data_IF_188773538588
#
_entry.id   IF_188773538588
#
_cell.length_a   1.000
_cell.length_b   1.000
_cell.length_c   1.000
_cell.angle_alpha   90.00
_cell.angle_beta   90.00
_cell.angle_gamma   90.00
#
_symmetry.space_group_name_H-M   'P 1'
#
loop_
_entity.id
_entity.type
_entity.pdbx_description
1 polymer ?
#
# COMPACT_ATOMS: atom_id res chain seq x y z
N UNK A 1 9.55 12.37 22.26
CA UNK A 1 10.86 11.39 20.87
C UNK A 1 10.86 12.10 19.89
N UNK A 2 12.67 12.37 19.79
CA UNK A 2 12.87 13.11 18.39
C UNK A 2 13.17 11.83 17.12
N UNK A 3 12.35 11.77 15.92
CA UNK A 3 12.01 10.96 15.18
C UNK A 3 13.17 10.80 14.45
N UNK A 4 13.88 9.87 13.81
CA UNK A 4 15.04 10.36 12.57
C UNK A 4 14.47 9.93 11.16
N UNK A 5 14.67 11.18 10.43
CA UNK A 5 14.08 11.78 8.94
C UNK A 5 15.42 11.66 8.52
N UNK A 6 16.56 11.48 8.73
CA UNK A 6 17.76 12.35 7.75
C UNK A 6 18.66 11.01 7.56
N UNK A 7 18.66 9.77 8.38
CA UNK A 7 19.81 8.72 8.57
C UNK A 7 19.17 7.59 7.18
N UNK A 8 20.26 7.68 6.42
CA UNK A 8 20.02 7.01 5.50
C UNK A 8 20.53 5.24 5.83
N UNK A 9 19.46 4.57 5.65
CA UNK A 9 19.26 2.69 5.92
C UNK A 9 19.74 2.34 4.54
N UNK A 10 20.64 1.46 5.18
CA UNK A 10 21.05 0.57 4.24
C UNK A 10 20.22 -0.35 4.03
N UNK A 11 19.61 -1.16 2.52
CA UNK A 11 18.13 -2.18 2.47
C UNK A 11 18.60 -3.07 1.69
N UNK A 12 20.06 -2.90 0.90
CA UNK A 12 21.01 -4.23 0.33
C UNK A 12 20.53 -5.53 0.93
N UNK A 13 20.13 -6.53 0.22
CA UNK A 13 20.02 -7.56 1.19
C UNK A 13 18.99 -7.98 1.88
N UNK A 14 18.10 -7.44 1.54
CA UNK A 14 16.66 -7.16 3.07
C UNK A 14 15.56 -7.57 2.40
N UNK A 15 15.58 -7.93 1.49
CA UNK A 15 14.24 -8.76 0.69
C UNK A 15 13.31 -6.90 0.49
N UNK A 16 14.54 -5.95 -0.39
CA UNK A 16 13.83 -4.73 -0.24
C UNK A 16 13.66 -3.91 -1.87
N UNK A 17 12.15 -4.43 -2.19
CA UNK A 17 12.15 -4.34 -4.31
C UNK A 17 12.75 -3.36 -4.58
N UNK A 18 13.03 -2.17 -3.96
CA UNK A 18 13.09 -1.24 -4.17
C UNK A 18 14.43 -0.67 -4.41
N UNK A 19 15.28 -1.32 -4.02
CA UNK A 19 16.86 -1.47 -3.63
C UNK A 19 17.54 -2.69 -4.54
N UNK A 20 16.89 -4.04 -4.27
CA UNK A 20 17.56 -5.03 -4.81
C UNK A 20 16.99 -5.57 -6.12
N UNK A 21 15.84 -5.41 -6.55
CA UNK A 21 15.27 -5.68 -7.55
C UNK A 21 15.30 -4.63 -9.22
N UNK A 22 16.39 -3.84 -8.55
CA UNK A 22 16.65 -2.98 -10.04
C UNK A 22 16.74 -3.65 -11.62
N UNK A 23 16.35 -3.55 -12.86
CA UNK A 23 16.07 -4.44 -13.88
C UNK A 23 15.51 -5.54 -13.74
N UNK A 24 15.04 -6.02 -12.91
CA UNK A 24 14.58 -7.67 -12.19
C UNK A 24 13.00 -7.82 -12.83
N UNK A 25 12.47 -6.68 -12.60
CA UNK A 25 10.82 -6.72 -12.77
C UNK A 25 10.15 -5.85 -13.77
N UNK A 26 10.05 -7.29 -14.95
CA UNK A 26 9.80 -6.45 -16.32
C UNK A 26 8.74 -5.54 -16.48
N UNK A 27 8.26 -4.29 -17.19
CA UNK A 27 7.61 -3.11 -17.01
C UNK A 27 7.26 -2.61 -15.68
N UNK A 28 7.98 -2.55 -14.48
CA UNK A 28 7.63 -1.86 -13.23
C UNK A 28 9.11 -1.52 -12.78
N UNK A 29 9.88 -2.10 -13.01
CA UNK A 29 11.38 -2.10 -12.20
C UNK A 29 12.26 -1.49 -13.12
N UNK A 30 12.80 -0.25 -12.87
CA UNK A 30 14.10 0.97 -13.38
C UNK A 30 15.18 -0.05 -13.99
N UNK A 31 15.82 0.23 -15.15
CA UNK A 31 16.94 -0.32 -15.34
C UNK A 31 18.15 0.26 -14.35
N UNK A 32 19.49 -0.43 -14.30
CA UNK A 32 20.25 0.50 -13.70
C UNK A 32 20.73 1.63 -14.33
N UNK A 33 21.09 2.79 -13.24
CA UNK A 33 21.49 4.11 -13.66
C UNK A 33 22.56 3.76 -14.80
N UNK A 34 23.23 4.64 -15.24
CA UNK A 34 23.99 4.67 -15.88
C UNK A 34 25.29 4.89 -15.91
N UNK A 35 26.87 4.32 -15.55
CA UNK A 35 27.96 4.76 -14.91
C UNK A 35 28.14 5.92 -14.31
N UNK A 36 28.71 5.96 -12.90
CA UNK A 36 28.63 7.52 -12.19
C UNK A 36 27.26 7.95 -11.75
N UNK A 37 26.59 7.18 -11.58
CA UNK A 37 25.28 7.82 -11.12
C UNK A 37 24.66 6.74 -9.95
N UNK A 38 24.31 6.91 -8.69
CA UNK A 38 24.02 6.39 -7.27
C UNK A 38 22.14 5.65 -7.70
N UNK A 39 22.61 4.38 -7.09
CA UNK A 39 21.25 3.55 -7.09
C UNK A 39 20.01 4.62 -6.42
N UNK A 40 19.34 5.55 -6.55
CA UNK A 40 18.34 6.26 -5.65
C UNK A 40 17.10 6.00 -6.03
N UNK A 41 16.22 5.13 -4.81
CA UNK A 41 15.47 4.12 -5.00
C UNK A 41 13.83 5.01 -4.58
N UNK A 42 13.50 5.62 -6.06
CA UNK A 42 12.12 6.67 -6.21
C UNK A 42 10.78 6.11 -6.63
N UNK A 43 11.07 4.51 -7.17
CA UNK A 43 9.85 3.86 -7.94
C UNK A 43 9.01 2.89 -7.51
N UNK A 44 9.68 2.45 -6.07
CA UNK A 44 8.43 2.03 -5.64
C UNK A 44 7.30 2.77 -4.23
N UNK A 45 6.79 2.97 -3.82
CA UNK A 45 5.97 4.26 -2.54
C UNK A 45 6.43 3.48 -1.28
N UNK A 46 7.89 3.59 -1.43
CA UNK A 46 7.86 3.19 0.69
C UNK A 46 8.95 4.12 1.18
N UNK A 47 8.91 3.76 2.49
CA UNK A 47 9.87 4.55 3.03
C UNK A 47 11.19 4.66 3.25
N UNK A 48 11.54 6.15 3.36
CA UNK A 48 13.60 5.35 2.93
C UNK A 48 13.88 6.04 4.32
N UNK A 49 12.84 6.00 5.44
CA UNK A 49 12.87 6.39 6.89
C UNK A 49 12.51 5.82 7.90
N UNK A 50 13.37 5.45 8.99
CA UNK A 50 13.01 4.39 9.93
C UNK A 50 11.53 4.29 10.15
N UNK A 51 10.96 3.38 10.43
CA UNK A 51 9.81 3.59 11.06
C UNK A 51 9.89 4.34 12.49
N UNK A 52 8.39 4.58 13.36
CA UNK A 52 8.32 4.91 14.36
C UNK A 52 8.83 3.89 15.36
N UNK A 53 9.46 4.05 16.79
CA UNK A 53 10.40 2.95 17.44
C UNK A 53 9.01 2.42 18.31
N UNK A 54 7.80 2.67 18.19
CA UNK A 54 6.68 2.41 19.15
C UNK A 54 6.38 0.66 17.92
N UNK A 55 6.15 1.08 16.60
CA UNK A 55 6.01 0.19 15.86
C UNK A 55 6.74 -0.81 15.93
N UNK A 56 7.73 -0.98 16.00
CA UNK A 56 8.56 -1.98 16.08
C UNK A 56 9.15 -2.66 17.86
N UNK A 57 8.33 -1.68 18.39
CA UNK A 57 8.64 -2.16 20.15
C UNK A 57 7.24 -3.41 20.06
N UNK A 58 6.19 -2.84 19.82
CA UNK A 58 5.08 -3.85 19.48
C UNK A 58 5.53 -5.03 18.52
N UNK A 59 5.43 -5.15 17.92
CA UNK A 59 5.86 -6.07 16.49
C UNK A 59 6.72 -7.08 17.49
N UNK A 60 7.80 -6.65 17.84
CA UNK A 60 9.11 -7.39 19.11
C UNK A 60 8.20 -8.08 20.33
N UNK A 61 7.52 -7.84 21.06
CA UNK A 61 6.37 -7.81 22.31
C UNK A 61 5.52 -8.40 21.54
N UNK A 62 4.99 -8.60 20.84
CA UNK A 62 3.70 -9.68 19.77
C UNK A 62 4.53 -10.71 19.73
N UNK A 63 5.38 -10.76 19.29
CA UNK A 63 6.22 -11.90 18.63
C UNK A 63 7.06 -12.67 19.81
N UNK A 64 7.34 -12.37 20.93
CA UNK A 64 8.17 -13.14 21.85
C UNK A 64 6.67 -14.15 22.76
N UNK A 65 5.01 -13.80 22.45
CA UNK A 65 4.52 -15.11 22.63
C UNK A 65 4.49 -15.93 21.52
N UNK A 66 4.84 -17.35 21.99
CA UNK A 66 5.17 -18.23 21.24
C UNK A 66 3.95 -18.79 20.02
N UNK A 67 2.88 -18.62 20.46
CA UNK A 67 1.58 -19.18 19.54
C UNK A 67 1.12 -17.91 18.83
N UNK A 68 0.94 -18.54 17.40
CA UNK A 68 -0.07 -17.41 16.42
C UNK A 68 -0.64 -18.38 15.72
N UNK A 69 -1.67 -18.34 16.19
CA UNK A 69 -3.06 -19.06 15.64
C UNK A 69 -4.08 -17.85 15.21
N UNK A 70 -5.84 -18.50 15.27
CA UNK A 70 -6.08 -17.39 14.77
C UNK A 70 -6.37 -16.28 15.83
N UNK A 71 -6.75 -15.29 15.44
CA UNK A 71 -7.08 -13.81 16.00
C UNK A 71 -8.61 -13.28 16.06
N UNK A 72 -9.09 -12.88 17.17
CA UNK A 72 -10.16 -11.99 16.51
C UNK A 72 -10.04 -10.32 16.94
N UNK A 73 -10.06 -9.12 16.06
CA UNK A 73 -9.94 -7.90 16.03
C UNK A 73 -10.08 -7.46 17.82
N UNK A 74 -9.50 -6.86 18.27
CA UNK A 74 -9.79 -6.35 19.60
C UNK A 74 -10.87 -4.85 18.77
N UNK A 75 -11.85 -4.81 20.57
CA UNK A 75 -12.43 -3.43 20.51
C UNK A 75 -11.71 -2.25 19.99
N UNK A 76 -10.56 -2.03 20.26
CA UNK A 76 -9.30 -1.19 20.21
C UNK A 76 -8.63 -0.81 19.06
N UNK A 77 -9.01 -2.03 18.25
CA UNK A 77 -8.47 -1.77 16.81
C UNK A 77 -9.33 -0.80 15.78
N UNK A 78 -10.60 -1.09 16.34
CA UNK A 78 -11.63 -0.55 15.88
C UNK A 78 -11.89 0.98 16.42
N UNK A 79 -11.37 1.01 17.43
CA UNK A 79 -11.88 2.62 18.05
C UNK A 79 -10.26 3.39 17.50
N UNK A 80 -9.16 2.94 17.24
CA UNK A 80 -8.11 3.46 16.47
C UNK A 80 -8.47 3.91 15.42
N UNK A 81 -9.03 2.96 14.48
CA UNK A 81 -9.48 3.60 12.78
C UNK A 81 -10.59 4.68 12.88
N UNK A 82 -11.22 4.72 13.98
CA UNK A 82 -12.55 5.64 13.94
C UNK A 82 -11.78 7.03 14.41
N UNK A 83 -11.14 6.97 15.52
CA UNK A 83 -10.39 8.28 16.04
C UNK A 83 -9.48 8.50 15.19
N UNK A 84 -8.03 7.89 14.26
CA UNK A 84 -8.02 8.45 13.28
C UNK A 84 -9.00 8.97 12.58
N UNK A 85 -9.96 8.55 11.24
CA UNK A 85 -10.57 8.87 10.64
C UNK A 85 -11.11 10.62 11.12
N UNK A 86 -12.02 10.16 12.29
CA UNK A 86 -12.40 11.57 13.26
C UNK A 86 -11.58 12.86 13.60
N UNK A 87 -10.55 12.48 13.94
CA UNK A 87 -9.05 13.32 14.10
C UNK A 87 -8.45 13.76 12.80
N UNK A 88 -8.16 13.13 11.77
CA UNK A 88 -7.43 13.51 10.68
C UNK A 88 -8.66 14.09 9.62
N UNK A 89 -9.72 13.15 9.45
CA UNK A 89 -10.34 13.46 7.98
C UNK A 89 -11.57 14.13 8.75
N UNK A 90 -11.92 14.17 10.17
CA UNK A 90 -13.11 14.92 10.34
C UNK A 90 -14.41 14.06 9.55
N UNK A 91 -14.17 12.74 9.98
CA UNK A 91 -15.34 11.93 9.61
C UNK A 91 -16.10 11.38 10.71
N UNK A 92 -17.21 11.61 10.62
CA UNK A 92 -18.12 11.21 12.14
C UNK A 92 -19.30 10.51 11.43
N UNK A 93 -19.92 9.82 13.38
CA UNK A 93 -20.38 8.57 12.64
C UNK A 93 -20.11 6.90 12.13
N UNK A 94 -18.76 7.20 12.30
CA UNK A 94 -18.09 5.86 11.73
C UNK A 94 -18.06 5.19 12.98
N UNK A 95 -18.71 3.83 12.85
CA UNK A 95 -19.04 2.46 14.10
C UNK A 95 -18.24 1.30 13.31
N UNK A 96 -17.92 0.49 14.48
CA UNK A 96 -17.16 -0.58 14.33
C UNK A 96 -17.78 -1.42 12.94
N UNK A 97 -19.40 -1.67 12.96
CA UNK A 97 -19.54 -2.64 11.93
C UNK A 97 -19.63 -1.90 10.42
N UNK A 98 -19.26 -0.42 10.59
CA UNK A 98 -18.46 0.24 9.03
C UNK A 98 -16.96 -0.28 8.94
N UNK A 99 -16.79 -1.33 9.58
CA UNK A 99 -15.16 -1.11 9.30
C UNK A 99 -14.95 -3.40 9.21
N UNK A 100 -14.46 -3.11 7.37
CA UNK A 100 -14.30 -4.39 7.13
C UNK A 100 -12.40 -5.60 6.90
N UNK A 101 -11.65 -5.54 7.31
CA UNK A 101 -10.31 -5.89 6.98
C UNK A 101 -10.43 -6.50 5.38
N UNK A 102 -9.26 -5.81 5.09
CA UNK A 102 -9.06 -5.93 3.55
C UNK A 102 -7.16 -6.56 3.35
N UNK A 103 -7.15 -7.41 2.39
CA UNK A 103 -5.92 -7.47 1.99
C UNK A 103 -5.40 -6.39 1.22
N UNK A 104 -4.76 -5.26 1.65
CA UNK A 104 -4.55 -4.14 1.08
C UNK A 104 -5.66 -3.43 -0.19
N UNK A 105 -5.18 -1.95 -0.33
CA UNK A 105 -6.02 -1.08 -0.96
C UNK A 105 -6.89 -2.16 -2.76
N UNK A 106 -6.04 -3.04 -3.06
CA UNK A 106 -6.15 -3.68 -3.87
C UNK A 106 -7.08 -4.47 -4.08
N UNK A 107 -6.98 -5.36 -3.00
CA UNK A 107 -7.87 -6.05 -2.08
C UNK A 107 -9.15 -5.70 -2.14
N UNK A 108 -9.20 -4.58 -2.07
CA UNK A 108 -10.30 -3.53 -1.51
C UNK A 108 -11.10 -2.50 -2.81
N UNK A 109 -10.21 -2.65 -3.76
CA UNK A 109 -11.33 -2.40 -5.05
C UNK A 109 -12.08 -3.77 -5.68
N UNK A 110 -10.84 -5.02 -5.82
CA UNK A 110 -11.37 -5.79 -6.01
C UNK A 110 -12.89 -6.14 -5.31
N UNK A 111 -12.72 -6.56 -4.45
CA UNK A 111 -13.78 -6.63 -3.42
C UNK A 111 -14.86 -5.79 -3.31
N UNK A 112 -15.00 -4.80 -3.98
CA UNK A 112 -15.83 -3.40 -4.07
C UNK A 112 -16.35 -3.81 -5.67
N UNK A 113 -15.29 -3.97 -6.35
CA UNK A 113 -16.21 -4.02 -7.91
C UNK A 113 -16.65 -5.27 -7.87
N UNK A 114 -16.59 -6.37 -7.51
CA UNK A 114 -17.52 -7.90 -7.06
C UNK A 114 -18.93 -7.86 -6.48
N UNK A 115 -18.76 -7.08 -5.80
CA UNK A 115 -20.23 -6.46 -5.26
C UNK A 115 -21.09 -5.58 -6.06
N UNK A 116 -20.74 -4.74 -6.77
CA UNK A 116 -21.40 -3.57 -7.56
C UNK A 116 -21.35 -3.79 -8.96
N UNK A 117 -20.62 -5.17 -9.44
CA UNK A 117 -20.09 -4.84 -11.37
C UNK A 117 -20.18 -6.14 -11.59
N UNK A 118 -20.82 -6.42 -12.54
CA UNK A 118 -20.98 -7.58 -13.14
C UNK A 118 -19.24 -8.19 -13.81
N UNK A 119 -19.24 -9.54 -13.78
CA UNK A 119 -17.73 -9.76 -15.19
C UNK A 119 -18.17 -9.27 -16.37
N UNK A 120 -16.65 -8.92 -17.35
CA UNK A 120 -16.63 -8.15 -18.02
C UNK A 120 -17.77 -6.61 -18.36
N UNK A 121 -17.91 -6.28 -17.45
CA UNK A 121 -18.59 -4.79 -17.35
C UNK A 121 -16.91 -4.37 -17.45
N UNK A 122 -17.55 -2.78 -17.72
CA UNK A 122 -16.42 -1.68 -18.10
C UNK A 122 -16.11 -0.96 -16.56
N UNK A 123 -14.60 -0.91 -16.34
CA UNK A 123 -14.40 0.28 -15.23
C UNK A 123 -13.68 1.20 -15.79
N UNK A 124 -13.86 2.08 -15.50
CA UNK A 124 -13.61 3.81 -16.21
C UNK A 124 -12.32 3.90 -15.35
N UNK A 125 -11.14 4.48 -15.73
CA UNK A 125 -9.89 4.57 -15.01
C UNK A 125 -9.38 6.00 -15.72
N UNK A 126 -9.04 6.68 -15.02
CA UNK A 126 -7.94 7.69 -15.18
C UNK A 126 -6.52 7.31 -15.95
N UNK A 127 -5.71 7.88 -17.02
CA UNK A 127 -4.41 7.41 -17.63
C UNK A 127 -3.66 8.56 -17.81
N UNK A 128 -2.51 7.86 -17.55
CA UNK A 128 -1.85 7.12 -16.20
C UNK A 128 -2.48 7.13 -15.13
N UNK A 129 -2.57 6.10 -14.69
CA UNK A 129 -2.71 5.44 -13.29
C UNK A 129 -2.12 4.49 -13.04
N UNK A 130 -2.37 4.24 -11.08
CA UNK A 130 -1.43 3.05 -10.77
C UNK A 130 -1.41 1.77 -11.78
N UNK A 131 -0.65 1.07 -11.81
CA UNK A 131 -0.24 -0.43 -12.43
C UNK A 131 -1.31 -1.13 -11.96
N UNK A 132 -0.75 -1.51 -10.47
CA UNK A 132 -1.90 -2.02 -9.46
C UNK A 132 -3.11 -2.13 -9.87
N UNK A 133 -3.76 -1.05 -9.88
CA UNK A 133 -5.03 -1.31 -10.29
C UNK A 133 -5.47 -1.27 -11.40
N UNK A 134 -4.94 -1.15 -12.51
CA UNK A 134 -4.80 -1.90 -14.10
C UNK A 134 -4.79 -3.70 -13.79
N UNK A 135 -3.53 -4.04 -13.22
CA UNK A 135 -3.49 -5.30 -12.73
C UNK A 135 -4.40 -5.96 -12.33
N UNK A 136 -5.25 -5.48 -11.17
CA UNK A 136 -6.20 -5.89 -9.92
C UNK A 136 -7.65 -6.17 -11.08
N UNK A 137 -7.65 -4.92 -11.58
CA UNK A 137 -9.10 -4.91 -12.41
C UNK A 137 -9.30 -5.85 -13.44
N UNK A 138 -8.13 -5.87 -14.17
CA UNK A 138 -7.82 -6.69 -15.51
C UNK A 138 -8.11 -8.17 -15.12
N UNK A 139 -6.91 -8.84 -13.63
CA UNK A 139 -7.01 -10.30 -13.11
C UNK A 139 -8.62 -10.52 -12.69
N UNK A 140 -9.14 -9.72 -12.33
CA UNK A 140 -10.61 -9.93 -11.38
C UNK A 140 -11.67 -9.53 -12.82
N UNK A 141 -10.87 -10.07 -14.30
CA UNK A 141 -12.01 -10.31 -15.20
C UNK A 141 -12.80 -9.26 -16.03
N UNK A 142 -12.41 -7.73 -15.31
CA UNK A 142 -13.15 -6.66 -15.74
C UNK A 142 -12.86 -5.86 -17.13
N UNK A 143 -13.40 -5.30 -17.80
CA UNK A 143 -12.43 -4.03 -19.02
C UNK A 143 -12.58 -3.15 -18.36
N UNK A 144 -11.22 -2.31 -18.74
CA UNK A 144 -11.09 -0.90 -18.67
C UNK A 144 -11.10 -0.08 -19.41
N UNK A 145 -12.27 1.08 -19.12
CA UNK A 145 -11.66 2.24 -20.25
C UNK A 145 -11.04 3.20 -19.73
N UNK A 146 -10.31 4.15 -20.37
CA UNK A 146 -9.41 5.08 -20.28
C UNK A 146 -9.76 6.11 -19.42
N UNK A 147 -9.97 7.57 -19.42
CA UNK A 147 -10.33 8.60 -19.27
C UNK A 147 -9.01 9.66 -19.14
N UNK A 148 -7.99 9.28 -20.64
CA UNK A 148 -7.05 10.37 -20.24
C UNK A 148 -7.07 11.54 -19.63
N UNK A 149 -5.95 11.60 -18.73
CA UNK A 149 -5.46 13.05 -17.92
C UNK A 149 -4.69 13.76 -19.15
N UNK A 150 -5.23 15.22 -19.13
CA UNK A 150 -4.31 15.96 -20.41
C UNK A 150 -3.81 17.12 -18.95
N UNK A 151 -2.55 16.84 -19.64
CA UNK A 151 -1.84 18.61 -19.00
C UNK A 151 -1.75 20.06 -19.58
N UNK A 152 -2.18 20.76 -18.51
CA UNK A 152 -2.89 22.10 -18.67
C UNK A 152 -1.25 22.98 -19.23
N UNK A 153 -0.95 23.33 -20.18
CA UNK A 153 -0.09 24.56 -20.36
C UNK A 153 0.45 25.43 -19.43
#
# INVERSE_FOLDING_TARGET
MKYDFTSIIDRHGMDSIAVDSWGEIPGMAPNAPDEGFDRIPMWVADMNFATVPTVQEHIIQRAQHPMFGYFDPRPEYFDRIIEWQSRRNGVEGLAPEHIGYENGVLGGVVSTLRAYVQPGDAVLVHSPTYIGFTKSIEAAGYRIVHSPLKLDD
#
